data_IF_416048527591
#
_entry.id   IF_416048527591
#
_cell.length_a   1.000
_cell.length_b   1.000
_cell.length_c   1.000
_cell.angle_alpha   90.00
_cell.angle_beta   90.00
_cell.angle_gamma   90.00
#
_symmetry.space_group_name_H-M   'P 1'
#
loop_
_entity.id
_entity.type
_entity.pdbx_description
1 polymer ?
#
# COMPACT_ATOMS: atom_id res chain seq x y z
N UNK A 1 -23.40 6.50 -41.33
CA UNK A 1 -23.24 7.62 -40.07
C UNK A 1 -23.98 6.75 -38.87
N UNK A 2 -23.44 6.20 -38.12
CA UNK A 2 -24.07 6.47 -36.50
C UNK A 2 -23.17 6.17 -35.03
N UNK A 3 -22.73 7.20 -34.80
CA UNK A 3 -20.87 7.16 -33.91
C UNK A 3 -22.84 6.95 -32.46
N UNK A 4 -22.23 5.98 -31.83
CA UNK A 4 -22.33 5.94 -30.48
C UNK A 4 -20.51 5.52 -30.21
N UNK A 5 -20.03 6.34 -29.22
CA UNK A 5 -18.98 6.94 -28.73
C UNK A 5 -19.46 6.33 -27.10
N UNK A 6 -19.32 5.01 -27.46
CA UNK A 6 -19.32 4.30 -25.47
C UNK A 6 -18.30 5.08 -24.61
N UNK A 7 -19.30 5.86 -23.93
CA UNK A 7 -18.52 6.27 -23.07
C UNK A 7 -17.57 5.55 -21.93
N UNK A 8 -16.26 5.14 -22.15
CA UNK A 8 -15.20 4.17 -21.47
C UNK A 8 -15.30 4.98 -20.50
N UNK A 9 -15.38 6.47 -20.08
CA UNK A 9 -15.68 7.21 -19.30
C UNK A 9 -15.38 6.54 -17.61
N UNK A 10 -16.53 5.86 -17.48
CA UNK A 10 -16.82 5.61 -15.66
C UNK A 10 -17.33 3.97 -15.59
N UNK A 11 -16.69 3.22 -14.88
CA UNK A 11 -17.51 1.50 -15.11
C UNK A 11 -16.82 0.92 -13.98
N UNK A 12 -18.38 0.23 -13.72
CA UNK A 12 -18.52 -0.59 -12.52
C UNK A 12 -18.28 -2.23 -12.50
N UNK A 13 -17.71 -2.63 -12.06
CA UNK A 13 -17.54 -3.89 -11.86
C UNK A 13 -17.43 -4.76 -10.68
N UNK A 14 -18.78 -5.59 -10.34
CA UNK A 14 -18.81 -6.45 -9.38
C UNK A 14 -18.49 -7.64 -9.46
N UNK A 15 -18.14 -8.96 -8.73
CA UNK A 15 -17.59 -10.08 -9.04
C UNK A 15 -17.54 -11.08 -8.19
N UNK A 16 -17.65 -12.76 -7.80
CA UNK A 16 -17.42 -12.76 -6.40
C UNK A 16 -16.75 -14.58 -7.34
N UNK A 17 -15.88 -15.55 -6.99
CA UNK A 17 -15.57 -16.56 -7.30
C UNK A 17 -13.68 -16.35 -7.83
N UNK A 18 -13.46 -16.49 -8.73
CA UNK A 18 -12.11 -16.75 -9.19
C UNK A 18 -12.30 -15.79 -10.34
N UNK A 19 -11.61 -14.83 -10.62
CA UNK A 19 -11.50 -13.56 -11.72
C UNK A 19 -10.31 -12.98 -12.19
N UNK A 20 -10.59 -12.90 -13.09
CA UNK A 20 -8.90 -11.73 -14.05
C UNK A 20 -9.85 -10.43 -14.58
N UNK A 21 -9.82 -9.35 -13.97
CA UNK A 21 -9.94 -8.29 -14.42
C UNK A 21 -8.74 -7.23 -14.76
N UNK A 22 -8.99 -6.74 -16.23
CA UNK A 22 -8.13 -5.70 -16.46
C UNK A 22 -9.04 -4.58 -17.23
N UNK A 23 -9.07 -3.36 -16.65
CA UNK A 23 -9.66 -2.14 -16.49
C UNK A 23 -8.43 -0.84 -17.39
N UNK A 24 -9.42 0.35 -17.94
CA UNK A 24 -8.39 1.80 -18.15
C UNK A 24 -9.47 2.70 -17.86
N UNK A 25 -9.34 3.72 -17.72
CA UNK A 25 -9.88 4.74 -17.26
C UNK A 25 -10.54 4.95 -16.07
N UNK A 26 -11.60 5.72 -15.97
CA UNK A 26 -11.95 5.39 -14.23
C UNK A 26 -12.99 4.40 -14.03
N UNK A 27 -12.51 3.75 -12.99
CA UNK A 27 -13.29 2.60 -12.45
C UNK A 27 -13.64 2.09 -10.81
N UNK A 28 -14.84 1.54 -10.74
CA UNK A 28 -15.38 1.57 -9.35
C UNK A 28 -14.94 -0.49 -9.31
N UNK A 29 -14.49 -1.66 -8.73
CA UNK A 29 -13.96 -2.56 -8.45
C UNK A 29 -14.37 -3.09 -7.30
N UNK A 30 -15.14 -3.91 -6.80
CA UNK A 30 -15.59 -4.60 -6.21
C UNK A 30 -15.81 -6.09 -6.29
N UNK A 31 -15.01 -7.23 -5.50
CA UNK A 31 -14.40 -8.71 -5.58
C UNK A 31 -14.72 -9.06 -4.38
N UNK A 32 -15.08 -10.30 -4.66
CA UNK A 32 -14.97 -11.36 -3.42
C UNK A 32 -14.50 -13.05 -4.10
N UNK A 33 -13.00 -13.31 -3.32
CA UNK A 33 -12.52 -14.74 -3.81
C UNK A 33 -11.21 -14.52 -4.32
N UNK A 34 -11.18 -15.35 -5.46
CA UNK A 34 -9.38 -15.56 -5.70
C UNK A 34 -9.08 -14.40 -7.06
N UNK A 35 -8.69 -13.21 -6.61
CA UNK A 35 -8.91 -12.33 -8.08
C UNK A 35 -7.39 -12.04 -8.44
N UNK A 36 -6.93 -11.64 -9.74
CA UNK A 36 -6.14 -10.77 -10.24
C UNK A 36 -6.72 -9.63 -11.09
N UNK A 37 -6.27 -8.14 -10.78
CA UNK A 37 -6.88 -7.12 -11.12
C UNK A 37 -5.59 -6.04 -11.11
N UNK A 38 -6.03 -5.47 -12.51
CA UNK A 38 -4.89 -4.73 -13.65
C UNK A 38 -5.45 -3.51 -13.88
N UNK A 39 -4.80 -2.61 -13.58
CA UNK A 39 -6.07 -1.55 -13.47
C UNK A 39 -4.98 -0.07 -14.50
N UNK A 40 -5.25 0.79 -15.23
CA UNK A 40 -4.52 1.63 -15.27
C UNK A 40 -5.62 3.37 -15.26
N UNK A 41 -5.63 4.47 -14.57
CA UNK A 41 -6.42 5.61 -14.20
C UNK A 41 -6.54 6.18 -13.07
N UNK A 42 -7.75 6.03 -12.92
CA UNK A 42 -8.51 6.71 -11.59
C UNK A 42 -9.45 5.84 -11.06
N UNK A 43 -9.37 5.23 -10.14
CA UNK A 43 -9.54 3.54 -9.61
C UNK A 43 -9.97 3.47 -7.94
N UNK A 44 -11.48 3.04 -7.84
CA UNK A 44 -12.04 2.75 -6.21
C UNK A 44 -11.66 0.94 -6.63
N UNK A 45 -11.27 0.22 -5.59
CA UNK A 45 -10.95 -1.28 -5.86
C UNK A 45 -10.93 -1.38 -3.93
N UNK A 46 -12.43 -2.51 -3.94
CA UNK A 46 -12.59 -3.08 -3.08
C UNK A 46 -12.70 -5.09 -2.74
N UNK A 47 -11.55 -5.48 -2.36
CA UNK A 47 -11.12 -7.11 -2.39
C UNK A 47 -11.39 -7.37 -1.09
N UNK A 48 -12.39 -8.48 -1.09
CA UNK A 48 -11.99 -9.66 0.00
C UNK A 48 -11.48 -10.83 -0.75
N UNK A 49 -10.20 -11.84 0.11
CA UNK A 49 -10.40 -12.86 -0.61
C UNK A 49 -8.42 -12.87 -0.46
N UNK A 50 -8.19 -13.71 -1.68
CA UNK A 50 -6.89 -13.77 -2.11
C UNK A 50 -6.60 -12.86 -3.24
N UNK A 51 -6.09 -12.04 -2.92
CA UNK A 51 -5.85 -11.02 -4.65
C UNK A 51 -4.19 -10.50 -4.97
N UNK A 52 -3.91 -10.93 -5.76
CA UNK A 52 -3.04 -9.78 -6.75
C UNK A 52 -3.27 -8.82 -7.46
N UNK A 53 -3.16 -7.53 -7.32
CA UNK A 53 -3.64 -5.98 -7.70
C UNK A 53 -2.40 -5.28 -7.81
N UNK A 54 -2.71 -5.01 -9.36
CA UNK A 54 -1.60 -4.20 -10.23
C UNK A 54 -2.70 -3.09 -10.71
N UNK A 55 -1.93 -1.63 -10.35
CA UNK A 55 -2.53 -0.42 -10.49
C UNK A 55 -1.91 0.58 -11.21
N UNK A 56 -1.67 1.45 -12.03
CA UNK A 56 -1.56 2.91 -12.51
C UNK A 56 -2.17 3.64 -12.54
N UNK A 57 -1.84 4.73 -11.80
CA UNK A 57 -2.73 6.31 -11.83
C UNK A 57 -2.99 6.57 -10.45
N UNK A 58 -4.59 6.88 -10.84
CA UNK A 58 -4.78 7.37 -8.65
C UNK A 58 -5.85 6.78 -8.35
N UNK A 59 -5.02 6.19 -7.90
CA UNK A 59 -6.41 4.71 -6.97
C UNK A 59 -6.39 4.75 -5.42
N UNK A 60 -7.85 4.07 -4.94
CA UNK A 60 -8.52 4.25 -3.73
C UNK A 60 -8.61 2.46 -3.27
N UNK A 61 -7.14 1.86 -2.62
CA UNK A 61 -7.32 0.61 -2.78
C UNK A 61 -7.88 -0.13 -1.32
N UNK A 62 -8.86 -0.89 -1.02
CA UNK A 62 -9.27 -1.45 0.08
C UNK A 62 -9.44 -3.01 0.16
N UNK A 63 -8.30 -3.52 1.08
CA UNK A 63 -8.28 -4.95 0.72
C UNK A 63 -8.82 -6.02 2.10
N UNK A 64 -9.22 -6.87 2.32
CA UNK A 64 -9.19 -7.98 3.38
C UNK A 64 -8.92 -9.27 2.88
N UNK A 65 -7.84 -9.79 3.44
CA UNK A 65 -7.57 -11.23 3.21
C UNK A 65 -6.05 -11.00 2.82
N UNK A 66 -5.45 -12.22 2.07
CA UNK A 66 -3.77 -12.53 1.86
C UNK A 66 -4.29 -11.72 0.19
N UNK A 67 -3.01 -10.66 0.29
CA UNK A 67 -2.89 -9.77 -0.95
C UNK A 67 -1.52 -9.37 -1.02
N UNK A 68 -1.46 -9.19 -2.17
CA UNK A 68 -0.44 -8.89 -3.32
C UNK A 68 -0.43 -7.76 -3.81
N UNK A 69 0.11 -6.62 -3.96
CA UNK A 69 -0.06 -5.26 -3.96
C UNK A 69 1.05 -4.52 -4.39
N UNK A 70 0.69 -4.09 -6.30
CA UNK A 70 1.46 -2.78 -6.18
C UNK A 70 1.24 -2.10 -7.08
N UNK A 71 1.67 -1.08 -7.08
CA UNK A 71 1.24 0.39 -7.25
C UNK A 71 1.76 1.23 -7.78
N UNK A 72 1.38 2.35 -8.79
CA UNK A 72 2.56 3.77 -9.41
C UNK A 72 1.66 4.66 -9.51
N UNK A 73 2.01 5.70 -9.09
CA UNK A 73 1.33 6.68 -9.11
C UNK A 73 0.75 7.67 -7.69
N UNK A 74 -0.22 8.25 -7.67
CA UNK A 74 -0.87 8.80 -6.02
C UNK A 74 -2.19 7.65 -5.65
N UNK A 75 -1.43 7.10 -4.51
CA UNK A 75 -2.49 5.97 -4.14
C UNK A 75 -3.08 6.37 -2.37
N UNK A 76 -3.91 5.63 -2.24
CA UNK A 76 -4.44 5.62 -0.48
C UNK A 76 -4.92 4.57 -0.57
N UNK A 77 -4.35 3.23 0.72
CA UNK A 77 -4.04 2.00 0.65
C UNK A 77 -4.87 1.17 1.91
N UNK A 78 -5.81 0.84 2.13
CA UNK A 78 -5.77 0.16 3.31
C UNK A 78 -6.37 -1.28 3.10
N UNK A 79 -5.65 -2.22 3.91
CA UNK A 79 -5.24 -3.03 4.02
C UNK A 79 -5.55 -3.97 5.29
N UNK A 80 -5.84 -5.29 5.24
CA UNK A 80 -6.40 -5.95 6.71
C UNK A 80 -5.93 -7.52 6.39
N UNK A 81 -5.44 -8.32 7.16
CA UNK A 81 -4.69 -9.40 7.05
C UNK A 81 -3.34 -9.48 6.49
N UNK A 82 -3.04 -10.72 5.53
CA UNK A 82 -1.39 -10.90 5.52
C UNK A 82 -1.32 -10.40 4.31
N UNK A 83 -0.24 -9.12 3.89
CA UNK A 83 -0.12 -8.71 2.91
C UNK A 83 1.68 -8.13 2.43
N UNK A 84 1.81 -8.12 1.28
CA UNK A 84 2.81 -7.69 0.80
C UNK A 84 2.61 -6.59 0.23
N UNK A 85 3.50 -5.28 0.31
CA UNK A 85 2.83 -3.91 -0.38
C UNK A 85 4.00 -3.37 -1.16
N UNK A 86 3.84 -2.77 -2.31
CA UNK A 86 5.01 -2.32 -3.39
C UNK A 86 4.59 -1.25 -4.05
N UNK A 87 4.81 0.08 -3.59
CA UNK A 87 4.32 1.65 -3.50
C UNK A 87 5.62 2.57 -4.55
N UNK A 88 5.43 3.40 -5.55
CA UNK A 88 5.83 3.96 -5.95
C UNK A 88 5.07 5.20 -6.17
N UNK A 89 5.89 6.25 -5.82
CA UNK A 89 5.07 7.87 -5.95
C UNK A 89 4.61 8.27 -4.56
N UNK A 90 3.23 8.46 -4.47
CA UNK A 90 2.97 9.65 -3.94
C UNK A 90 2.12 8.71 -2.59
N UNK A 91 1.82 8.20 -1.89
CA UNK A 91 1.02 7.03 -1.17
C UNK A 91 0.79 7.37 0.28
N UNK A 92 -0.78 7.10 1.26
CA UNK A 92 -1.42 6.65 1.95
C UNK A 92 -1.10 5.61 2.13
N UNK A 93 -0.63 4.56 3.39
CA UNK A 93 -1.01 3.41 3.49
C UNK A 93 -1.22 3.23 4.86
N UNK A 94 -2.23 2.23 5.16
CA UNK A 94 -2.41 1.66 6.65
C UNK A 94 -3.15 0.72 6.10
N UNK A 95 -2.60 -0.35 7.23
CA UNK A 95 -2.34 -1.87 7.05
C UNK A 95 -2.24 -2.44 8.96
N UNK A 96 -3.16 -3.27 8.60
CA UNK A 96 -3.71 -4.20 9.87
C UNK A 96 -3.19 -5.61 9.64
N UNK A 97 -2.50 -6.37 10.81
CA UNK A 97 -1.99 -7.81 10.61
C UNK A 97 -0.68 -8.00 9.93
N UNK A 98 -0.25 -8.77 9.41
CA UNK A 98 1.32 -9.36 8.99
C UNK A 98 1.40 -8.66 7.65
N UNK A 99 2.21 -7.60 7.71
CA UNK A 99 2.77 -7.42 6.26
C UNK A 99 3.94 -6.72 5.76
N UNK A 100 4.35 -7.27 4.52
CA UNK A 100 5.67 -6.92 4.09
C UNK A 100 5.59 -5.65 3.30
N UNK A 101 6.14 -4.16 3.48
CA UNK A 101 5.77 -2.91 2.78
C UNK A 101 6.87 -2.23 2.27
N UNK A 102 7.53 -1.99 0.96
CA UNK A 102 8.01 -1.30 0.38
C UNK A 102 7.91 -0.07 -0.35
N UNK A 103 7.94 0.74 -0.42
CA UNK A 103 7.74 1.94 -0.83
C UNK A 103 9.30 2.84 -1.06
N UNK A 104 8.63 3.64 -2.35
CA UNK A 104 9.83 4.90 -3.04
C UNK A 104 8.59 5.98 -3.33
N UNK A 105 9.34 7.12 -2.88
CA UNK A 105 8.53 8.55 -3.11
C UNK A 105 8.20 9.34 -2.01
N UNK A 106 7.27 10.26 -1.84
CA UNK A 106 6.75 10.47 -0.30
C UNK A 106 5.60 9.81 0.09
N UNK A 107 5.70 9.10 0.94
CA UNK A 107 4.75 7.86 1.60
C UNK A 107 4.29 8.14 3.30
N UNK A 108 3.28 8.42 3.50
CA UNK A 108 2.70 8.18 4.74
C UNK A 108 2.43 7.10 5.10
N UNK A 109 2.85 6.29 6.24
CA UNK A 109 2.53 5.12 6.44
C UNK A 109 2.21 4.57 8.04
N UNK A 110 1.42 3.95 8.40
CA UNK A 110 0.77 3.67 9.66
C UNK A 110 0.31 2.39 9.53
N UNK A 111 0.76 1.16 10.21
CA UNK A 111 0.49 0.05 10.72
C UNK A 111 0.66 -0.48 12.26
N UNK A 112 -0.01 -1.49 12.19
CA UNK A 112 -0.23 -2.47 13.29
C UNK A 112 -0.74 -3.75 13.28
N UNK A 113 -0.20 -4.52 14.13
CA UNK A 113 0.93 -5.78 14.05
C UNK A 113 2.53 -6.33 13.79
N UNK A 114 2.37 -7.41 13.31
CA UNK A 114 3.51 -7.67 12.85
C UNK A 114 4.41 -7.06 11.07
N UNK A 115 5.02 -6.47 11.15
CA UNK A 115 5.68 -5.56 10.02
C UNK A 115 7.02 -5.66 9.65
N UNK A 116 7.37 -6.17 8.30
CA UNK A 116 8.42 -5.56 7.45
C UNK A 116 8.49 -3.98 6.88
N UNK A 117 9.51 -3.20 7.08
CA UNK A 117 9.12 -1.85 6.53
C UNK A 117 10.55 -1.43 5.64
N UNK A 118 10.33 -1.41 4.58
CA UNK A 118 11.14 -0.81 3.73
C UNK A 118 11.17 0.61 2.59
N UNK A 119 11.54 1.27 3.29
CA UNK A 119 11.10 2.75 2.05
C UNK A 119 12.43 3.50 2.03
N UNK A 120 12.26 4.39 0.76
CA UNK A 120 12.71 5.24 0.16
C UNK A 120 12.40 6.83 -0.22
N UNK A 121 12.90 7.65 0.29
CA UNK A 121 12.34 9.63 -0.24
C UNK A 121 11.76 9.52 1.32
N UNK A 122 10.96 10.78 1.30
CA UNK A 122 10.41 11.66 2.57
C UNK A 122 9.12 10.87 3.12
N UNK A 123 9.36 10.09 4.40
CA UNK A 123 8.35 9.31 4.67
C UNK A 123 7.85 10.00 6.25
N UNK A 124 6.85 9.68 6.22
CA UNK A 124 5.95 9.49 7.88
C UNK A 124 5.78 7.91 8.42
N UNK A 125 6.43 7.86 9.25
CA UNK A 125 5.73 6.04 9.55
C UNK A 125 5.90 6.53 11.10
N UNK A 126 4.40 5.26 10.85
CA UNK A 126 4.13 5.29 12.34
C UNK A 126 3.98 3.77 12.94
N UNK A 127 4.14 3.26 13.41
CA UNK A 127 3.99 1.34 13.65
C UNK A 127 3.31 1.23 14.85
N UNK A 128 2.83 0.48 15.21
CA UNK A 128 2.63 -0.25 16.50
C UNK A 128 2.33 -1.75 16.70
N UNK A 129 3.35 -2.53 17.55
CA UNK A 129 3.41 -4.31 16.95
C UNK A 129 5.17 -4.48 17.19
N UNK A 130 5.39 -5.45 16.54
CA UNK A 130 6.50 -6.32 16.15
C UNK A 130 7.15 -5.61 14.55
N UNK A 131 8.04 -4.25 14.80
CA UNK A 131 8.39 -4.23 13.34
C UNK A 131 10.04 -4.03 13.33
N UNK A 132 10.08 -4.52 11.82
CA UNK A 132 11.82 -4.38 11.23
C UNK A 132 11.04 -3.04 10.17
N UNK A 133 11.95 -2.06 10.36
CA UNK A 133 11.90 -0.68 9.91
C UNK A 133 13.38 -0.32 8.80
N UNK A 134 13.77 -0.20 8.03
CA UNK A 134 14.27 0.10 7.12
C UNK A 134 14.24 1.27 6.17
N UNK A 135 14.81 2.48 6.39
CA UNK A 135 14.33 3.72 5.78
C UNK A 135 15.44 4.40 4.98
N UNK A 136 15.68 5.05 4.31
CA UNK A 136 16.35 5.90 3.55
C UNK A 136 16.04 7.30 2.84
N UNK A 137 16.63 8.51 3.49
CA UNK A 137 15.92 10.09 2.86
C UNK A 137 15.58 10.39 4.08
N UNK A 138 14.80 11.58 4.26
CA UNK A 138 14.53 12.47 5.30
C UNK A 138 13.47 11.54 5.81
N UNK A 139 13.04 10.92 6.82
CA UNK A 139 12.26 10.30 7.86
C UNK A 139 11.49 10.62 8.82
N UNK A 140 10.27 10.62 9.26
CA UNK A 140 9.82 10.76 10.80
C UNK A 140 8.89 9.59 11.06
N UNK A 141 9.89 9.38 12.16
CA UNK A 141 9.06 7.66 12.85
C UNK A 141 8.67 7.82 14.27
N UNK A 142 7.88 7.01 14.14
CA UNK A 142 7.18 6.79 15.58
C UNK A 142 6.67 5.85 15.50
N UNK A 143 7.21 4.94 16.62
CA UNK A 143 6.70 3.54 17.26
C UNK A 143 6.68 3.17 18.52
N UNK A 144 5.20 1.64 18.57
CA UNK A 144 5.41 1.60 19.57
C UNK A 144 5.34 -0.09 20.12
N UNK A 145 6.05 -0.39 20.70
CA UNK A 145 6.28 -2.19 21.03
C UNK A 145 7.16 -2.54 20.09
N UNK A 146 7.95 -3.86 20.02
CA UNK A 146 9.08 -4.25 19.94
C UNK A 146 9.47 -3.88 18.41
N UNK A 147 10.68 -3.35 18.58
CA UNK A 147 11.17 -2.58 16.86
C UNK A 147 12.38 -3.05 16.69
N UNK A 148 12.86 -3.09 15.38
CA UNK A 148 14.76 -2.88 14.76
C UNK A 148 14.37 -1.97 13.68
N UNK A 149 15.16 -0.85 14.02
CA UNK A 149 15.00 -0.04 13.14
C UNK A 149 16.70 0.64 12.39
N UNK A 150 16.62 0.51 11.03
CA UNK A 150 17.95 0.89 10.37
C UNK A 150 17.64 1.92 9.57
N UNK A 151 18.51 3.43 9.93
CA UNK A 151 18.12 4.56 9.07
C UNK A 151 19.34 4.86 8.48
N UNK A 152 18.88 5.66 7.53
CA UNK A 152 19.99 6.32 6.76
C UNK A 152 19.87 7.69 6.10
N UNK A 153 20.03 9.20 6.26
CA UNK A 153 19.92 10.57 6.31
C UNK A 153 19.16 11.04 7.34
N UNK A 154 18.34 12.31 7.05
CA UNK A 154 17.99 12.94 8.15
C UNK A 154 16.78 12.43 8.05
N UNK A 155 16.34 11.85 9.68
CA UNK A 155 15.90 11.15 10.82
C UNK A 155 14.83 11.75 12.07
N UNK A 156 13.77 11.77 12.31
CA UNK A 156 13.81 12.35 13.12
C UNK A 156 12.54 10.77 14.22
N UNK A 157 13.06 10.64 15.35
CA UNK A 157 12.97 8.83 15.58
C UNK A 157 12.09 8.97 17.10
N UNK A 158 10.94 9.10 17.43
CA UNK A 158 10.36 9.20 18.51
C UNK A 158 9.92 7.31 18.71
N UNK A 159 10.68 6.48 19.82
CA UNK A 159 10.00 5.28 20.06
C UNK A 159 9.16 4.99 21.65
N UNK A 160 8.57 3.65 21.58
CA UNK A 160 8.56 3.07 23.56
C UNK A 160 8.71 1.47 23.30
N UNK A 161 9.02 0.98 24.11
CA UNK A 161 9.01 -0.28 23.98
C UNK A 161 10.53 -0.55 24.09
N UNK A 162 11.04 -2.08 23.69
CA UNK A 162 12.00 -2.52 23.23
C UNK A 162 12.76 -1.59 21.62
N UNK A 163 13.72 -1.38 21.69
CA UNK A 163 13.84 -0.93 20.88
C UNK A 163 15.05 -1.25 19.72
N UNK A 164 15.95 -2.09 19.15
CA UNK A 164 17.48 -1.90 18.57
C UNK A 164 16.96 -0.70 17.67
N UNK A 165 18.25 0.00 17.48
CA UNK A 165 18.14 1.33 16.97
C UNK A 165 19.53 1.77 15.88
N UNK A 166 19.91 1.69 14.87
CA UNK A 166 20.97 1.51 14.03
C UNK A 166 20.55 2.90 13.15
N UNK A 167 21.19 3.99 13.06
CA UNK A 167 20.95 5.64 12.54
C UNK A 167 22.63 5.63 11.61
N UNK A 168 22.88 5.94 10.35
CA UNK A 168 23.65 6.69 9.78
C UNK A 168 23.22 7.84 9.21
N UNK A 169 23.53 9.03 10.15
CA UNK A 169 23.27 10.21 9.48
C UNK A 169 24.37 10.99 8.19
N UNK A 170 24.27 11.51 7.20
CA UNK A 170 24.87 12.01 6.04
C UNK A 170 24.84 13.28 6.47
#
# INVERSE_FOLDING_TARGET
MNSTRKDERNQCYKTRGTNAIKTRGTNAIKTRGTNAIKTRGTNAIKTRGTNAIKTRGTNAIKTRGTNAIKTRGTNAIKTRGTNAIKTRGTNAIKTRGTNAIKTRGTNAIKTRGTNDIKTRGTNAIKTRGTNAIKTRGTNAIKTRGTNAIKTRGTNAIKTRGTNAIKTRVV
#
